data_IF_030391932088
#
_entry.id   IF_030391932088
#
_cell.length_a   1.000
_cell.length_b   1.000
_cell.length_c   1.000
_cell.angle_alpha   90.00
_cell.angle_beta   90.00
_cell.angle_gamma   90.00
#
_symmetry.space_group_name_H-M   'P 1'
#
loop_
_entity.id
_entity.type
_entity.pdbx_description
1 polymer ?
#
# COMPACT_ATOMS: atom_id res chain seq x y z
N UNK A 1 -19.22 -0.32 0.41
CA UNK A 1 -17.76 -0.35 1.58
C UNK A 1 -16.46 -0.23 0.43
N UNK A 2 -15.89 0.87 0.14
CA UNK A 2 -15.00 1.22 -0.79
C UNK A 2 -13.52 0.97 -0.27
N UNK A 3 -13.13 0.97 0.95
CA UNK A 3 -12.19 1.10 2.23
C UNK A 3 -11.56 0.13 2.36
N UNK A 4 -12.59 -1.34 2.26
CA UNK A 4 -12.14 -2.69 2.92
C UNK A 4 -11.23 -2.98 2.46
N UNK A 5 -10.62 -3.16 0.69
CA UNK A 5 -9.27 -3.95 -0.17
C UNK A 5 -8.41 -2.79 0.48
N UNK A 6 -8.70 -1.57 0.66
CA UNK A 6 -7.12 -0.41 0.91
C UNK A 6 -6.80 -0.92 2.68
N UNK A 7 -7.98 -1.01 3.60
CA UNK A 7 -7.26 -1.69 5.17
C UNK A 7 -6.73 -3.66 4.65
N UNK A 8 -7.20 -4.27 3.89
CA UNK A 8 -6.72 -5.24 3.77
C UNK A 8 -5.19 -5.18 3.24
N UNK A 9 -4.96 -4.46 1.98
CA UNK A 9 -3.89 -4.57 1.24
C UNK A 9 -2.46 -3.99 2.74
N UNK A 10 -2.90 -2.95 3.76
CA UNK A 10 -2.39 -2.02 4.04
C UNK A 10 -1.61 -2.89 5.87
N UNK A 11 -2.57 -3.10 6.00
CA UNK A 11 -2.25 -3.82 7.26
C UNK A 11 -1.82 -5.34 7.33
N UNK A 12 -1.22 -5.48 8.48
CA UNK A 12 -0.40 -6.61 8.58
C UNK A 12 -1.45 -8.01 8.95
N UNK A 13 -0.90 -8.96 8.62
CA UNK A 13 -1.96 -10.62 8.82
C UNK A 13 -1.53 -10.84 10.53
N UNK A 14 -2.71 -11.07 10.92
CA UNK A 14 -2.90 -11.76 12.39
C UNK A 14 -2.91 -13.31 11.91
N UNK A 15 -1.48 -13.75 12.35
CA UNK A 15 -1.67 -15.24 12.53
C UNK A 15 -1.57 -15.75 13.65
N UNK A 16 -2.18 -17.07 13.93
CA UNK A 16 -1.68 -18.37 14.55
C UNK A 16 -0.67 -18.90 15.08
N UNK A 17 -0.73 -19.44 15.88
CA UNK A 17 0.89 -20.71 16.31
C UNK A 17 1.35 -21.02 14.99
N UNK A 18 0.40 -21.39 14.33
CA UNK A 18 0.64 -22.21 13.39
C UNK A 18 0.84 -21.52 12.14
N UNK A 19 1.15 -20.29 11.69
CA UNK A 19 0.97 -19.04 10.95
C UNK A 19 0.24 -18.92 9.95
N UNK A 20 -1.08 -19.83 10.45
CA UNK A 20 -2.27 -19.63 9.61
C UNK A 20 -2.82 -17.95 9.72
N UNK A 21 -3.08 -17.50 8.84
CA UNK A 21 -4.08 -16.10 9.09
C UNK A 21 -5.32 -16.32 9.50
N UNK A 22 -5.31 -15.52 10.66
CA UNK A 22 -7.01 -15.36 11.45
C UNK A 22 -7.55 -14.43 11.31
N UNK A 23 -7.09 -12.87 10.66
CA UNK A 23 -7.50 -12.09 10.82
C UNK A 23 -6.68 -11.20 10.33
N UNK A 24 -7.02 -9.54 10.61
CA UNK A 24 -6.07 -8.32 10.27
C UNK A 24 -6.28 -7.89 9.07
N UNK A 25 -5.44 -7.57 8.14
CA UNK A 25 -4.76 -7.03 7.29
C UNK A 25 -4.06 -8.08 6.25
N UNK A 26 -3.65 -8.45 5.06
CA UNK A 26 -2.91 -9.53 3.97
C UNK A 26 -1.24 -8.73 4.23
N UNK A 27 -0.83 -7.54 4.48
CA UNK A 27 0.35 -7.17 4.27
C UNK A 27 1.15 -6.91 3.02
N UNK A 28 0.71 -7.10 2.29
CA UNK A 28 0.49 -6.89 1.00
C UNK A 28 1.86 -5.81 0.59
N UNK A 29 1.34 -4.56 1.39
CA UNK A 29 2.66 -3.20 1.17
C UNK A 29 3.89 -3.25 1.70
N UNK A 30 3.79 -4.85 2.56
CA UNK A 30 5.44 -4.86 3.06
C UNK A 30 6.65 -5.33 1.63
N UNK A 31 6.00 -5.59 0.99
CA UNK A 31 7.01 -5.85 -0.01
C UNK A 31 6.23 -4.94 -1.41
N UNK A 32 5.36 -4.71 -1.70
CA UNK A 32 4.61 -4.25 -2.79
C UNK A 32 4.15 -3.15 -2.60
N UNK A 33 4.99 -1.96 -2.44
CA UNK A 33 4.58 -0.44 -2.08
C UNK A 33 3.44 -0.05 -2.93
N UNK A 34 2.37 0.65 -2.65
CA UNK A 34 1.13 1.03 -3.50
C UNK A 34 1.58 2.10 -4.45
N UNK A 35 1.17 2.16 -5.53
CA UNK A 35 1.80 2.90 -6.51
C UNK A 35 1.67 4.57 -6.74
N UNK A 36 2.92 5.09 -7.11
CA UNK A 36 3.48 6.45 -6.96
C UNK A 36 3.12 7.68 -6.53
N UNK A 37 2.47 7.67 -6.07
CA UNK A 37 1.84 8.94 -5.59
C UNK A 37 1.91 8.87 -3.96
N UNK A 38 2.72 8.09 -3.63
CA UNK A 38 3.71 7.95 -2.24
C UNK A 38 4.40 8.98 -2.32
N UNK A 39 5.12 9.68 -1.75
CA UNK A 39 6.03 10.87 -2.00
C UNK A 39 6.52 10.27 -0.79
N UNK A 40 7.34 8.93 -1.50
CA UNK A 40 9.38 8.71 -0.51
C UNK A 40 9.99 10.15 -0.04
N UNK A 41 9.77 10.11 1.18
CA UNK A 41 10.44 11.52 1.46
C UNK A 41 12.08 11.70 1.26
N UNK A 42 12.10 10.38 0.42
CA UNK A 42 13.74 9.86 0.17
C UNK A 42 13.86 9.94 -1.47
N UNK A 43 12.63 10.00 -2.41
CA UNK A 43 12.53 9.48 -4.11
C UNK A 43 13.28 10.87 -4.71
N UNK A 44 13.08 11.72 -3.75
CA UNK A 44 13.67 13.01 -5.02
C UNK A 44 12.84 13.46 -5.62
N UNK A 45 10.99 12.73 -5.62
CA UNK A 45 10.33 12.84 -6.71
C UNK A 45 9.29 13.64 -6.04
N UNK A 46 8.61 14.45 -6.58
CA UNK A 46 7.42 15.19 -5.68
C UNK A 46 6.46 14.59 -6.33
N UNK A 47 5.80 13.82 -7.36
CA UNK A 47 5.19 13.09 -7.74
C UNK A 47 4.11 13.68 -9.17
N UNK A 48 5.37 14.76 -10.11
CA UNK A 48 4.89 15.49 -10.91
C UNK A 48 6.13 15.07 -11.70
N UNK A 49 5.35 13.89 -12.59
CA UNK A 49 6.19 13.83 -13.85
C UNK A 49 6.18 14.41 -15.03
N UNK A 50 4.47 15.28 -15.25
CA UNK A 50 4.05 15.85 -16.20
C UNK A 50 3.13 16.73 -15.56
N UNK A 51 2.79 17.99 -16.59
CA UNK A 51 1.39 19.30 -16.04
C UNK A 51 0.54 18.48 -16.36
N UNK A 52 -0.69 17.98 -15.41
CA UNK A 52 -1.70 17.57 -15.64
C UNK A 52 -2.31 18.51 -17.17
N UNK A 53 -2.36 17.78 -17.99
CA UNK A 53 -3.20 17.96 -19.48
C UNK A 53 -2.44 18.63 -20.38
N UNK A 54 -1.14 18.42 -20.30
CA UNK A 54 -0.12 18.68 -21.48
C UNK A 54 0.78 17.09 -21.93
N UNK A 55 0.11 16.66 -22.71
CA UNK A 55 0.31 15.66 -23.04
C UNK A 55 2.07 15.71 -24.02
#
# INVERSE_FOLDING_TARGET
QENQGKALFLAPPNLDINGLRIGGGAGCAGCHQPPEFDIDPNSGNNGVDHVAGDP
#
